data_IF_629601921788
#
_entry.id   IF_629601921788
#
_cell.length_a   1.000
_cell.length_b   1.000
_cell.length_c   1.000
_cell.angle_alpha   90.00
_cell.angle_beta   90.00
_cell.angle_gamma   90.00
#
_symmetry.space_group_name_H-M   'P 1'
#
loop_
_entity.id
_entity.type
_entity.pdbx_description
1 polymer ?
#
# COMPACT_ATOMS: atom_id res chain seq x y z
N UNK A 1 3.76 13.01 -11.23
CA UNK A 1 2.81 11.79 -10.38
C UNK A 1 4.11 11.69 -9.05
N UNK A 2 3.32 11.53 -7.81
CA UNK A 2 4.42 11.25 -7.02
C UNK A 2 3.91 9.54 -6.50
N UNK A 3 5.36 9.19 -6.83
CA UNK A 3 5.34 7.46 -6.55
C UNK A 3 6.44 7.55 -5.40
N UNK A 4 5.82 6.54 -4.43
CA UNK A 4 6.78 5.67 -3.23
C UNK A 4 6.58 4.53 -3.90
N UNK A 5 7.56 3.58 -3.89
CA UNK A 5 7.82 2.28 -4.04
C UNK A 5 8.31 2.22 -2.89
N UNK A 6 7.95 0.78 -2.06
CA UNK A 6 8.66 -0.25 -0.93
C UNK A 6 9.15 -1.55 -0.95
N UNK A 7 10.77 -1.97 -1.30
CA UNK A 7 10.59 -2.98 -1.70
C UNK A 7 11.23 -3.90 -0.39
N UNK A 8 10.38 -4.79 -0.15
CA UNK A 8 10.29 -6.14 0.61
C UNK A 8 11.68 -6.34 0.83
N UNK A 9 12.94 -6.41 0.10
CA UNK A 9 13.93 -6.48 0.40
C UNK A 9 14.87 -5.70 -0.35
N UNK A 10 16.54 -6.22 0.40
CA UNK A 10 17.34 -5.37 -0.03
C UNK A 10 17.81 -5.38 -1.36
N UNK A 11 17.87 -6.54 -1.82
CA UNK A 11 19.14 -6.39 -3.21
C UNK A 11 17.81 -6.30 -4.10
N UNK A 12 18.63 -5.82 -5.14
CA UNK A 12 17.92 -5.22 -6.81
C UNK A 12 17.68 -6.76 -7.81
N UNK A 13 16.92 -7.43 -6.82
CA UNK A 13 16.82 -8.61 -8.34
C UNK A 13 15.21 -8.45 -8.98
N UNK A 14 14.76 -9.54 -9.55
CA UNK A 14 13.63 -9.08 -10.76
C UNK A 14 12.45 -8.74 -10.24
N UNK A 15 12.36 -8.47 -8.89
CA UNK A 15 10.89 -8.35 -8.16
C UNK A 15 11.28 -6.23 -8.16
N UNK A 16 12.43 -5.68 -8.19
CA UNK A 16 12.81 -4.46 -7.97
C UNK A 16 12.93 -4.36 -9.48
N UNK A 17 13.78 -4.72 -10.38
CA UNK A 17 13.28 -4.11 -11.76
C UNK A 17 11.89 -4.04 -12.49
N UNK A 18 11.02 -5.38 -11.98
CA UNK A 18 9.63 -5.03 -12.32
C UNK A 18 8.72 -3.76 -11.73
N UNK A 19 9.42 -3.37 -10.01
CA UNK A 19 8.69 -2.54 -9.56
C UNK A 19 8.88 -0.99 -10.19
N UNK A 20 10.25 -0.93 -10.73
CA UNK A 20 11.10 0.21 -10.88
C UNK A 20 10.97 0.31 -12.28
N UNK A 21 10.61 -0.53 -13.25
CA UNK A 21 10.37 -0.60 -14.53
C UNK A 21 9.20 -0.05 -14.87
N UNK A 22 8.43 -0.02 -13.94
CA UNK A 22 7.00 0.18 -13.84
C UNK A 22 6.78 1.75 -13.14
N UNK A 23 7.62 2.25 -12.37
CA UNK A 23 7.51 3.61 -12.21
C UNK A 23 8.34 4.38 -13.52
N UNK A 24 9.17 3.88 -13.82
CA UNK A 24 9.84 4.52 -15.02
C UNK A 24 8.59 4.79 -16.08
N UNK A 25 8.03 3.36 -16.40
CA UNK A 25 6.94 3.80 -17.66
C UNK A 25 5.88 4.80 -17.01
N UNK A 26 5.63 5.10 -15.93
CA UNK A 26 4.47 6.00 -15.53
C UNK A 26 4.69 6.61 -15.38
N UNK A 27 6.19 7.71 -15.08
CA UNK A 27 6.54 8.67 -15.20
C UNK A 27 6.12 9.42 -13.79
N UNK A 28 7.09 10.42 -13.46
CA UNK A 28 7.12 11.04 -12.32
C UNK A 28 8.20 11.02 -11.02
N UNK A 29 7.85 11.46 -10.26
CA UNK A 29 8.99 12.04 -9.01
C UNK A 29 8.43 10.10 -8.31
N UNK A 30 10.10 9.83 -8.37
CA UNK A 30 10.09 8.63 -7.58
C UNK A 30 10.89 8.38 -6.02
N UNK A 31 10.12 8.11 -5.00
CA UNK A 31 10.79 7.68 -3.98
C UNK A 31 10.86 6.00 -3.23
N UNK A 32 11.58 5.92 -3.24
CA UNK A 32 12.13 4.04 -2.61
C UNK A 32 12.89 4.16 -1.80
N UNK A 33 12.19 2.86 -0.54
CA UNK A 33 12.56 2.52 0.15
C UNK A 33 12.64 1.12 0.00
N UNK A 34 13.62 0.36 0.77
CA UNK A 34 14.25 -1.01 0.76
C UNK A 34 14.39 -1.61 2.46
N UNK A 35 13.54 -2.81 2.52
CA UNK A 35 13.54 -3.29 3.81
C UNK A 35 14.25 -4.46 3.68
N UNK A 36 15.21 -5.04 5.00
CA UNK A 36 14.60 -4.51 6.01
C UNK A 36 15.76 -3.14 6.48
N UNK A 37 16.44 -2.32 5.25
CA UNK A 37 17.24 -1.66 5.55
C UNK A 37 17.23 -0.22 5.86
N UNK A 38 15.84 0.72 5.87
CA UNK A 38 15.57 1.75 5.76
C UNK A 38 14.38 1.47 6.78
N UNK A 39 13.85 0.18 7.33
CA UNK A 39 13.04 0.06 8.73
C UNK A 39 12.90 -1.64 8.90
N UNK A 40 13.53 -1.83 9.54
CA UNK A 40 14.02 -3.25 10.79
C UNK A 40 13.39 -3.64 11.71
N UNK A 41 12.60 -2.82 12.03
CA UNK A 41 11.83 -2.89 13.49
C UNK A 41 10.84 -3.92 13.23
N UNK A 42 10.10 -4.82 14.34
CA UNK A 42 8.84 -5.75 14.28
C UNK A 42 7.83 -5.14 15.50
N UNK A 43 6.81 -4.93 14.90
CA UNK A 43 5.77 -4.87 15.96
C UNK A 43 6.18 -5.41 17.17
N UNK A 44 5.98 -4.78 18.78
CA UNK A 44 5.66 -5.22 19.69
C UNK A 44 4.79 -5.55 20.24
N UNK A 45 3.52 -5.00 19.47
CA UNK A 45 2.13 -5.46 20.32
C UNK A 45 1.63 -4.41 21.65
N UNK A 46 2.64 -3.48 21.63
CA UNK A 46 2.13 -2.31 22.67
C UNK A 46 0.91 -1.83 22.49
N UNK A 47 -0.03 -1.85 21.68
CA UNK A 47 -1.63 -1.46 21.75
C UNK A 47 -1.21 0.36 20.99
N UNK A 48 -0.22 1.08 21.75
CA UNK A 48 0.11 2.71 21.92
C UNK A 48 -0.46 3.09 20.89
N UNK A 49 -0.33 2.82 19.72
CA UNK A 49 -0.44 3.67 18.30
C UNK A 49 -2.28 3.51 18.11
N UNK A 50 -2.72 2.48 18.77
CA UNK A 50 -4.59 2.19 18.61
C UNK A 50 -5.09 3.43 19.89
N UNK A 51 -4.27 3.65 21.23
CA UNK A 51 -4.80 4.30 22.60
C UNK A 51 -4.16 5.33 22.93
N UNK A 52 -3.09 5.89 22.12
CA UNK A 52 -2.45 7.26 22.32
C UNK A 52 -2.14 7.96 20.89
N UNK A 53 -2.10 6.98 19.61
CA UNK A 53 -1.76 7.61 18.83
C UNK A 53 -0.58 7.21 18.37
N UNK A 54 -0.45 6.86 16.85
CA UNK A 54 0.65 6.35 15.81
C UNK A 54 2.18 6.92 16.26
N UNK A 55 2.25 8.65 16.81
CA UNK A 55 3.27 9.49 16.97
C UNK A 55 3.72 8.93 18.49
N UNK A 56 3.02 7.93 18.96
CA UNK A 56 3.68 7.41 20.24
C UNK A 56 4.40 5.97 20.46
N UNK A 57 4.34 4.91 18.77
CA UNK A 57 4.71 4.11 18.97
C UNK A 57 6.26 4.05 18.70
N UNK A 58 6.63 3.27 19.53
CA UNK A 58 8.32 3.16 19.89
C UNK A 58 9.29 3.09 18.20
N UNK A 59 8.50 2.33 17.31
CA UNK A 59 9.26 2.88 16.24
C UNK A 59 8.68 4.02 15.32
N UNK A 60 8.23 4.92 15.88
CA UNK A 60 7.63 5.92 14.84
C UNK A 60 8.63 6.94 14.11
N UNK A 61 9.80 6.99 14.99
CA UNK A 61 10.65 8.07 13.92
C UNK A 61 11.31 7.65 12.69
N UNK A 62 11.66 5.92 12.80
CA UNK A 62 12.14 5.13 11.75
C UNK A 62 11.29 4.95 10.80
N UNK A 63 9.55 4.67 11.23
CA UNK A 63 8.75 4.75 10.21
C UNK A 63 8.01 5.98 9.25
N UNK A 64 8.40 7.40 10.16
CA UNK A 64 8.02 8.26 10.02
C UNK A 64 8.52 9.18 8.31
N UNK A 65 9.32 8.69 7.85
CA UNK A 65 9.81 9.18 6.39
C UNK A 65 9.07 8.26 5.14
N UNK A 66 9.08 6.69 5.55
CA UNK A 66 7.87 5.87 5.00
C UNK A 66 6.88 6.57 4.90
N UNK A 67 5.89 6.69 6.03
CA UNK A 67 4.55 7.21 5.97
C UNK A 67 4.29 8.26 5.22
N UNK A 68 5.10 9.38 5.82
CA UNK A 68 5.43 10.81 4.88
C UNK A 68 5.20 10.61 3.05
N UNK A 69 5.93 9.70 2.70
CA UNK A 69 6.19 9.33 1.44
C UNK A 69 5.28 8.38 0.90
N UNK A 70 4.23 8.07 1.70
CA UNK A 70 3.01 7.28 1.51
C UNK A 70 1.72 8.25 1.20
N UNK A 71 2.09 9.28 2.25
CA UNK A 71 1.00 10.22 2.59
C UNK A 71 1.03 11.11 1.26
N UNK A 72 2.64 11.40 0.86
CA UNK A 72 2.40 12.51 -0.59
C UNK A 72 2.04 11.68 -1.19
N UNK A 73 2.12 10.35 -1.95
CA UNK A 73 2.43 10.18 -2.66
C UNK A 73 1.00 9.77 -3.82
N UNK A 74 0.92 9.57 -5.07
CA UNK A 74 -0.33 9.27 -5.91
C UNK A 74 -0.33 8.29 -6.02
N UNK A 75 0.57 6.94 -6.03
CA UNK A 75 0.64 5.79 -6.86
C UNK A 75 1.94 4.85 -5.34
N UNK A 76 1.32 4.18 -4.66
CA UNK A 76 2.31 3.29 -3.78
C UNK A 76 2.34 2.05 -4.78
N UNK A 77 3.52 1.63 -4.82
CA UNK A 77 3.77 0.52 -5.10
C UNK A 77 4.77 -0.44 -4.01
N UNK A 78 3.97 -0.98 -3.29
CA UNK A 78 4.53 -2.37 -2.12
C UNK A 78 5.01 -3.40 -3.14
N UNK A 79 6.52 -4.03 -3.02
CA UNK A 79 6.91 -5.01 -3.97
C UNK A 79 7.85 -5.68 -3.25
N UNK A 80 6.86 -6.93 -3.17
CA UNK A 80 8.31 -8.63 -2.50
C UNK A 80 7.63 -9.37 -3.32
N UNK A 81 9.51 -10.32 -3.37
CA UNK A 81 9.32 -11.29 -4.22
C UNK A 81 8.72 -12.29 -3.15
N UNK A 82 8.45 -13.62 -3.39
CA UNK A 82 7.39 -14.77 -2.67
C UNK A 82 8.63 -15.37 -2.18
N UNK A 83 8.27 -14.88 -0.65
CA UNK A 83 9.15 -15.69 0.54
C UNK A 83 8.60 -16.57 1.19
N UNK A 84 8.18 -18.21 0.77
CA UNK A 84 7.67 -19.34 1.64
C UNK A 84 6.30 -19.26 1.68
N UNK A 85 5.64 -18.81 0.23
CA UNK A 85 4.35 -18.50 -0.24
C UNK A 85 3.82 -17.40 0.20
N UNK A 86 4.53 -16.53 0.96
CA UNK A 86 4.17 -15.00 1.48
C UNK A 86 4.81 -13.75 1.40
N UNK A 87 4.37 -12.75 1.63
CA UNK A 87 5.31 -11.50 1.46
C UNK A 87 6.64 -11.59 2.46
N UNK A 88 7.91 -10.95 1.91
CA UNK A 88 8.88 -11.18 2.97
C UNK A 88 8.74 -10.83 4.11
N UNK A 89 9.05 -11.26 5.52
CA UNK A 89 8.86 -11.25 6.83
C UNK A 89 9.33 -9.86 7.05
N UNK A 90 10.61 -8.80 6.47
CA UNK A 90 10.71 -7.37 6.52
C UNK A 90 9.17 -6.26 6.01
N UNK A 91 8.50 -7.12 4.55
CA UNK A 91 7.28 -6.13 4.17
C UNK A 91 6.36 -6.85 5.12
N UNK A 92 6.06 -7.58 5.92
CA UNK A 92 5.01 -7.86 7.06
C UNK A 92 5.40 -7.36 8.11
N UNK A 93 6.49 -6.95 8.40
CA UNK A 93 6.86 -6.17 9.57
C UNK A 93 7.20 -4.54 9.65
N UNK A 94 7.00 -4.19 8.53
CA UNK A 94 6.67 -2.74 8.13
C UNK A 94 4.91 -2.79 8.15
N UNK A 95 3.89 -3.70 7.40
CA UNK A 95 2.38 -3.37 7.34
C UNK A 95 1.90 -3.51 8.50
N UNK A 96 2.55 -4.35 9.61
CA UNK A 96 2.43 -4.76 10.92
C UNK A 96 1.90 -3.26 11.77
N UNK A 97 2.78 -2.82 11.53
CA UNK A 97 3.16 -0.72 12.02
C UNK A 97 1.99 0.00 11.99
N UNK A 98 1.21 -0.59 10.93
CA UNK A 98 0.11 0.73 9.93
C UNK A 98 -1.47 -0.02 10.35
N UNK A 99 -1.49 -1.14 11.58
CA UNK A 99 -2.52 -1.69 11.93
C UNK A 99 -3.81 -0.21 12.34
N UNK A 100 -2.91 0.50 12.89
CA UNK A 100 -4.08 2.35 13.38
C UNK A 100 -4.69 2.85 11.93
N UNK A 101 -4.20 2.59 11.12
CA UNK A 101 -4.12 3.06 9.77
C UNK A 101 -5.51 2.52 9.08
N UNK A 102 -5.79 1.03 9.43
CA UNK A 102 -7.45 -0.16 9.14
C UNK A 102 -8.41 1.25 9.13
N UNK A 103 -9.11 0.91 8.30
CA UNK A 103 -10.89 1.63 8.13
C UNK A 103 -11.43 1.34 9.52
N UNK A 104 -11.11 0.54 10.69
CA UNK A 104 -11.73 0.01 11.61
C UNK A 104 -11.41 1.35 12.40
N UNK A 105 -9.80 2.16 12.63
CA UNK A 105 -9.40 2.74 13.54
C UNK A 105 -9.36 3.87 12.59
N UNK A 106 -7.97 4.77 11.99
CA UNK A 106 -8.11 6.54 11.75
C UNK A 106 -6.88 5.93 10.62
N UNK A 107 -7.89 5.66 9.11
CA UNK A 107 -7.79 5.43 7.81
C UNK A 107 -7.35 7.06 7.39
N UNK A 108 -6.81 7.11 6.52
CA UNK A 108 -6.12 8.91 5.90
C UNK A 108 -6.82 9.11 5.24
N UNK A 109 -7.61 10.74 4.98
CA UNK A 109 -8.65 10.51 3.77
C UNK A 109 -7.87 10.67 2.59
N UNK A 110 -6.93 11.21 2.46
CA UNK A 110 -5.99 10.66 0.91
C UNK A 110 -6.15 9.35 0.36
N UNK A 111 -6.35 8.42 1.36
CA UNK A 111 -5.84 7.00 0.65
C UNK A 111 -7.28 6.53 -0.02
N UNK A 112 -8.44 7.07 0.04
CA UNK A 112 -9.75 7.13 -0.78
C UNK A 112 -9.54 7.38 -2.32
N UNK A 113 -8.47 8.33 -2.46
CA UNK A 113 -8.17 8.77 -3.99
C UNK A 113 -6.86 8.26 -4.26
N UNK A 114 -6.27 7.44 -3.76
CA UNK A 114 -4.77 6.77 -4.26
C UNK A 114 -4.92 5.48 -5.13
N UNK A 115 -4.05 5.62 -5.80
CA UNK A 115 -3.33 4.19 -6.57
C UNK A 115 -2.76 3.31 -6.12
N UNK A 116 -2.44 1.80 -5.61
CA UNK A 116 -1.72 1.18 -5.58
C UNK A 116 -1.43 0.07 -6.66
N UNK A 117 -0.10 -0.43 -6.12
CA UNK A 117 -0.07 -1.61 -7.15
C UNK A 117 0.88 -2.68 -6.18
N UNK A 118 0.80 -4.24 -6.46
CA UNK A 118 1.17 -4.74 -5.52
C UNK A 118 2.22 -6.07 -6.37
N UNK A 119 3.12 -5.87 -6.52
CA UNK A 119 4.27 -6.66 -7.54
C UNK A 119 4.95 -7.45 -6.95
N UNK A 120 4.94 -8.68 -7.50
CA UNK A 120 5.73 -9.67 -7.00
C UNK A 120 6.03 -10.63 -8.02
N UNK A 121 7.26 -11.51 -7.70
CA UNK A 121 7.82 -12.61 -8.50
C UNK A 121 8.06 -14.13 -7.43
N UNK A 122 8.02 -14.92 -8.38
CA UNK A 122 7.94 -16.17 -7.76
C UNK A 122 8.82 -17.02 -8.76
N UNK A 123 9.21 -18.12 -7.89
CA UNK A 123 10.20 -19.08 -8.98
C UNK A 123 9.05 -20.04 -9.65
N UNK A 124 8.00 -20.31 -9.18
CA UNK A 124 7.23 -20.85 -9.77
C UNK A 124 5.39 -20.71 -9.58
N UNK A 125 5.20 -20.60 -8.00
CA UNK A 125 4.26 -20.47 -6.99
C UNK A 125 4.23 -19.44 -5.98
N UNK A 126 2.74 -19.46 -5.29
CA UNK A 126 3.11 -18.26 -4.18
C UNK A 126 2.53 -16.87 -4.73
N UNK A 127 2.16 -16.35 -5.50
CA UNK A 127 2.22 -14.97 -5.80
C UNK A 127 0.71 -14.69 -5.51
N UNK A 128 -0.08 -15.26 -5.57
CA UNK A 128 -1.77 -14.55 -4.88
C UNK A 128 -1.50 -14.63 -3.52
N UNK A 129 -0.80 -15.49 -2.61
CA UNK A 129 -1.08 -15.30 -1.06
C UNK A 129 0.08 -13.96 -0.61
N UNK A 130 1.33 -13.78 -1.87
CA UNK A 130 2.36 -12.35 -1.44
C UNK A 130 1.28 -11.60 -1.79
N UNK A 131 0.74 -11.35 -2.84
CA UNK A 131 0.21 -10.16 -3.31
C UNK A 131 -1.50 -9.91 -2.71
N UNK A 132 -1.82 -11.01 -1.91
CA UNK A 132 -2.88 -10.94 -0.82
C UNK A 132 -2.16 -9.86 0.18
N UNK A 133 -1.46 -10.81 0.66
CA UNK A 133 -0.62 -9.84 2.28
C UNK A 133 -0.92 -8.31 2.20
N UNK A 134 0.20 -8.14 1.13
CA UNK A 134 -0.01 -6.49 0.86
C UNK A 134 -1.21 -6.26 0.28
N UNK A 135 -2.25 -6.56 -0.50
CA UNK A 135 -3.61 -5.51 -0.57
C UNK A 135 -4.55 -5.80 0.10
N UNK A 136 -4.56 -7.02 1.08
CA UNK A 136 -5.55 -6.96 2.49
C UNK A 136 -4.88 -5.38 2.99
N UNK A 137 -3.91 -5.48 3.42
CA UNK A 137 -3.13 -3.82 4.35
C UNK A 137 -3.69 -2.38 3.55
N UNK A 138 -3.77 -2.79 1.93
CA UNK A 138 -4.27 -1.57 0.93
C UNK A 138 -5.63 -1.56 1.24
N UNK A 139 -6.33 -2.59 1.12
CA UNK A 139 -7.64 -2.06 1.41
C UNK A 139 -8.14 -1.58 2.86
N UNK A 140 -7.76 -2.02 3.68
CA UNK A 140 -7.53 -1.63 4.95
C UNK A 140 -7.53 -0.10 5.65
N UNK A 141 -6.56 -0.13 4.71
CA UNK A 141 -5.79 1.46 4.59
C UNK A 141 -7.05 2.36 4.00
N UNK A 142 -7.73 2.03 2.59
CA UNK A 142 -8.92 2.71 2.34
C UNK A 142 -8.16 2.93 0.86
N UNK A 143 -7.20 2.13 0.46
CA UNK A 143 -7.17 2.80 -1.01
C UNK A 143 -8.27 2.51 -2.60
N UNK A 144 -8.14 3.81 -3.15
CA UNK A 144 -9.55 3.23 -3.82
C UNK A 144 -9.34 2.22 -5.30
N UNK A 145 -7.68 2.19 -5.51
CA UNK A 145 -7.92 1.00 -6.37
C UNK A 145 -6.68 0.54 -6.57
N UNK A 146 -6.80 -0.27 -6.30
CA UNK A 146 -5.09 -1.64 -6.73
C UNK A 146 -5.32 -2.60 -7.65
N UNK A 147 -3.96 -2.69 -8.11
CA UNK A 147 -3.52 -3.07 -9.33
C UNK A 147 -2.63 -4.76 -8.71
N UNK A 148 -2.85 -5.86 -9.53
CA UNK A 148 -1.69 -6.73 -8.86
C UNK A 148 -0.64 -6.90 -9.91
N UNK A 149 -0.06 -7.24 -9.99
CA UNK A 149 1.26 -7.71 -10.97
C UNK A 149 2.32 -8.95 -10.38
N UNK A 150 2.16 -10.19 -10.97
CA UNK A 150 2.89 -10.96 -10.40
C UNK A 150 3.14 -11.91 -11.71
N UNK A 151 4.61 -12.58 -11.26
CA UNK A 151 5.25 -13.25 -12.71
C UNK A 151 6.19 -14.56 -12.03
N UNK A 152 5.85 -15.53 -12.62
CA UNK A 152 6.59 -16.67 -12.35
C UNK A 152 7.65 -16.34 -13.66
N UNK A 153 9.04 -16.31 -12.48
CA UNK A 153 10.13 -16.03 -13.24
C UNK A 153 11.11 -17.40 -12.63
N UNK A 154 11.54 -18.15 -13.85
CA UNK A 154 12.40 -19.60 -13.29
C UNK A 154 13.82 -18.62 -13.63
N UNK A 155 14.25 -18.06 -12.94
CA UNK A 155 15.87 -17.47 -13.35
C UNK A 155 16.00 -16.62 -11.96
N UNK A 156 17.32 -17.01 -11.61
CA UNK A 156 18.00 -16.26 -10.74
C UNK A 156 18.72 -15.08 -10.19
N UNK A 157 18.14 -14.23 -11.78
CA UNK A 157 18.94 -13.18 -12.09
C UNK A 157 17.62 -12.58 -12.87
N UNK A 158 17.75 -10.94 -12.87
CA UNK A 158 17.35 -10.46 -14.24
C UNK A 158 17.23 -10.54 -15.71
N UNK A 159 19.08 -11.03 -15.29
CA UNK A 159 19.53 -10.80 -16.58
C UNK A 159 19.37 -12.54 -17.74
N UNK A 160 19.15 -13.79 -16.70
CA UNK A 160 18.95 -15.25 -16.89
C UNK A 160 17.39 -14.95 -17.54
N UNK A 161 16.33 -14.29 -17.38
CA UNK A 161 15.26 -14.37 -17.69
C UNK A 161 14.97 -13.78 -19.71
N UNK A 162 14.32 -14.92 -19.45
CA UNK A 162 14.04 -15.83 -21.37
C UNK A 162 13.62 -14.13 -21.96
N UNK A 163 14.51 -13.75 -23.13
CA UNK A 163 13.56 -12.98 -23.49
C UNK A 163 12.46 -12.83 -24.28
N UNK A 164 11.73 -13.88 -24.40
CA UNK A 164 9.87 -13.85 -24.37
C UNK A 164 9.45 -13.50 -23.16
N UNK A 165 9.82 -14.17 -21.92
CA UNK A 165 9.30 -13.69 -20.87
C UNK A 165 9.23 -12.46 -20.30
N UNK A 166 10.77 -11.44 -20.80
CA UNK A 166 11.01 -9.99 -21.02
C UNK A 166 9.84 -9.27 -21.49
N UNK A 167 9.94 -9.73 -22.93
CA UNK A 167 8.82 -9.21 -23.44
C UNK A 167 7.74 -9.28 -22.91
N UNK A 168 6.78 -10.11 -22.62
CA UNK A 168 5.50 -10.44 -21.64
C UNK A 168 5.92 -9.14 -20.05
N UNK A 169 6.65 -9.80 -19.63
CA UNK A 169 6.44 -8.10 -18.62
C UNK A 169 6.51 -6.43 -18.86
N UNK A 170 7.26 -6.49 -19.61
CA UNK A 170 7.19 -5.39 -20.39
C UNK A 170 6.11 -4.87 -21.10
N UNK A 171 5.58 -5.78 -21.98
CA UNK A 171 3.78 -5.76 -22.45
C UNK A 171 2.91 -5.25 -21.01
N UNK A 172 3.03 -5.92 -20.04
CA UNK A 172 2.21 -5.86 -19.17
C UNK A 172 2.38 -4.55 -18.31
N UNK A 173 3.92 -4.34 -18.17
CA UNK A 173 4.20 -3.00 -17.25
C UNK A 173 3.88 -1.76 -17.99
N UNK A 174 4.20 -1.27 -19.71
CA UNK A 174 3.20 -0.58 -20.50
C UNK A 174 1.82 -0.47 -20.26
N UNK A 175 1.33 -1.23 -20.38
CA UNK A 175 -0.28 -1.49 -20.33
C UNK A 175 -0.85 -1.40 -18.80
N UNK A 176 -0.13 -1.68 -17.89
CA UNK A 176 -0.71 -1.08 -16.51
C UNK A 176 0.14 0.51 -16.19
N UNK A 177 0.92 0.86 -16.60
CA UNK A 177 1.03 2.15 -16.27
C UNK A 177 0.27 3.48 -17.52
N UNK A 178 -0.28 2.81 -18.50
CA UNK A 178 -1.13 3.70 -18.92
C UNK A 178 -2.83 3.63 -18.62
N UNK A 179 -2.96 2.59 -18.09
CA UNK A 179 -3.94 2.91 -17.38
C UNK A 179 -3.98 3.16 -16.13
N UNK A 180 -2.95 3.63 -14.81
CA UNK A 180 -2.90 4.48 -14.18
C UNK A 180 -2.51 6.01 -14.32
N UNK A 181 -1.62 6.09 -15.51
CA UNK A 181 -1.78 7.49 -15.55
C UNK A 181 -3.37 7.82 -16.17
N UNK A 182 -4.30 7.47 -16.78
CA UNK A 182 -5.39 7.38 -17.14
C UNK A 182 -6.40 7.82 -16.29
N UNK A 183 -6.47 7.23 -15.28
CA UNK A 183 -6.80 7.42 -13.82
C UNK A 183 -6.63 8.20 -12.80
N UNK A 184 -5.20 9.00 -13.19
CA UNK A 184 -4.46 9.56 -11.89
C UNK A 184 -5.86 10.98 -11.69
N UNK A 185 -5.55 11.43 -10.22
CA UNK A 185 -6.58 12.06 -9.52
C UNK A 185 -8.00 11.80 -9.83
N UNK A 186 -8.38 10.87 -10.39
CA UNK A 186 -9.74 10.16 -10.83
C UNK A 186 -10.14 9.13 -10.37
N UNK A 187 -9.74 8.09 -9.34
CA UNK A 187 -10.34 7.44 -8.47
C UNK A 187 -11.28 7.51 -7.76
N UNK A 188 -11.80 7.30 -7.16
CA UNK A 188 -12.89 6.89 -6.42
C UNK A 188 -12.75 5.57 -5.41
N UNK A 189 -12.90 4.63 -4.48
CA UNK A 189 -13.27 3.85 -3.89
C UNK A 189 -14.47 3.21 -4.17
N UNK A 190 -14.22 1.78 -4.73
CA UNK A 190 -15.28 0.74 -5.18
C UNK A 190 -16.08 0.37 -4.03
N UNK A 191 -17.25 -0.39 -4.49
CA UNK A 191 -18.56 -0.85 -3.46
C UNK A 191 -17.66 -1.44 -2.41
N UNK A 192 -16.96 -2.53 -2.29
CA UNK A 192 -16.55 -3.19 -1.36
C UNK A 192 -15.34 -1.87 -0.31
N UNK A 193 -14.86 -1.27 -0.91
CA UNK A 193 -14.06 -0.23 0.55
C UNK A 193 -15.29 0.99 0.46
N UNK A 194 -16.50 0.97 0.03
CA UNK A 194 -17.57 2.01 0.31
C UNK A 194 -18.55 1.56 1.17
N UNK A 195 -18.81 -0.42 1.14
CA UNK A 195 -19.37 -0.72 2.28
C UNK A 195 -18.88 -0.85 3.10
N UNK A 196 -17.60 -1.03 3.32
CA UNK A 196 -16.93 -1.92 4.67
C UNK A 196 -16.55 -0.07 5.30
N UNK A 197 -16.12 0.96 4.96
CA UNK A 197 -16.35 2.27 5.73
C UNK A 197 -17.43 2.83 6.17
N UNK A 198 -18.77 2.10 5.53
CA UNK A 198 -19.99 2.15 6.14
C UNK A 198 -20.46 1.38 7.14
N UNK A 199 -19.97 0.26 7.31
CA UNK A 199 -19.85 -0.28 8.73
C UNK A 199 -18.73 -0.21 9.34
N UNK A 200 -18.06 0.55 9.31
CA UNK A 200 -16.83 0.96 10.37
C UNK A 200 -17.59 2.64 11.00
N UNK A 201 -18.26 3.18 9.72
CA UNK A 201 -19.10 4.24 10.21
C UNK A 201 -20.09 4.05 11.79
N UNK A 202 -20.67 2.56 11.08
CA UNK A 202 -21.98 2.50 12.23
C UNK A 202 -20.92 2.03 13.50
N UNK A 203 -19.84 1.58 13.67
CA UNK A 203 -18.98 1.15 14.99
C UNK A 203 -18.64 2.20 15.50
N UNK A 204 -18.05 3.46 14.72
CA UNK A 204 -17.68 4.42 15.53
C UNK A 204 -18.43 5.46 16.24
N UNK A 205 -19.74 5.32 15.29
CA UNK A 205 -20.73 6.45 16.46
C UNK A 205 -21.05 5.55 17.31
N UNK A 206 -21.06 4.32 17.68
CA UNK A 206 -21.47 3.34 18.91
C UNK A 206 -20.51 3.56 19.89
N UNK A 207 -19.19 4.04 19.54
CA UNK A 207 -18.26 4.13 20.60
C UNK A 207 -16.80 3.19 21.06
N UNK A 208 -16.21 2.06 20.03
CA UNK A 208 -15.79 1.70 20.64
C UNK A 208 -14.20 1.94 20.97
N UNK A 209 -13.66 2.82 20.28
CA UNK A 209 -12.29 3.80 20.79
C UNK A 209 -12.57 4.98 21.05
N UNK A 210 -12.02 5.95 21.90
CA UNK A 210 -12.14 7.08 22.46
C UNK A 210 -11.35 7.44 21.12
N UNK A 211 -10.12 7.38 20.89
CA UNK A 211 -9.13 8.17 19.97
C UNK A 211 -9.49 7.79 18.57
N UNK A 212 -10.32 6.85 18.05
CA UNK A 212 -10.81 6.38 16.80
C UNK A 212 -12.19 7.16 16.30
N UNK A 213 -12.58 7.11 17.96
CA UNK A 213 -14.24 7.86 17.84
C UNK A 213 -13.69 9.46 17.34
N UNK A 214 -12.77 10.09 18.45
CA UNK A 214 -12.32 11.33 17.98
C UNK A 214 -12.37 11.68 16.47
N UNK A 215 -11.01 10.72 16.44
CA UNK A 215 -10.77 11.03 14.91
C UNK A 215 -11.69 11.32 14.01
N UNK A 216 -12.97 10.49 13.95
CA UNK A 216 -13.81 10.02 12.81
C UNK A 216 -14.68 11.43 12.84
N UNK A 217 -14.81 11.82 14.12
CA UNK A 217 -16.11 12.96 14.67
C UNK A 217 -15.38 14.43 14.13
N UNK A 218 -13.77 14.65 14.31
CA UNK A 218 -13.45 15.59 13.71
C UNK A 218 -13.12 15.66 12.34
N UNK A 219 -13.12 14.94 11.58
CA UNK A 219 -13.81 14.67 10.07
C UNK A 219 -14.87 14.20 9.92
N UNK A 220 -15.67 14.67 10.50
CA UNK A 220 -17.24 14.42 10.15
C UNK A 220 -17.65 13.09 9.65
N UNK A 221 -16.99 12.14 9.77
CA UNK A 221 -17.05 10.81 9.18
C UNK A 221 -18.47 10.14 9.85
N UNK A 222 -18.47 10.41 11.48
CA UNK A 222 -19.90 9.77 12.40
C UNK A 222 -20.91 10.72 11.46
N UNK A 223 -21.28 11.23 10.89
CA UNK A 223 -21.99 11.95 10.31
C UNK A 223 -22.38 11.84 8.46
N UNK A 224 -22.08 12.91 7.94
CA UNK A 224 -22.58 13.20 6.67
C UNK A 224 -21.32 12.70 5.44
N UNK A 225 -20.45 13.27 6.26
CA UNK A 225 -19.51 13.14 4.79
C UNK A 225 -18.58 11.99 5.12
N UNK A 226 -17.85 12.09 3.98
CA UNK A 226 -17.10 10.73 3.47
C UNK A 226 -15.47 11.23 3.00
N UNK A 227 -14.73 10.83 2.58
CA UNK A 227 -13.76 11.25 2.20
C UNK A 227 -13.58 10.88 0.76
N UNK A 228 -14.11 10.02 0.22
CA UNK A 228 -14.12 10.69 -1.40
C UNK A 228 -15.23 11.82 -1.83
N UNK A 229 -16.15 12.42 -0.99
CA UNK A 229 -16.67 13.69 -1.76
C UNK A 229 -16.17 14.64 -1.33
N UNK A 230 -16.00 15.56 -2.53
CA UNK A 230 -15.39 16.89 -1.95
C UNK A 230 -16.13 17.90 -1.21
N UNK A 231 -15.01 18.45 -0.50
CA UNK A 231 -15.68 19.47 0.38
C UNK A 231 -16.18 20.45 -0.29
N UNK A 232 -17.78 20.60 -0.79
CA UNK A 232 -18.09 22.02 -0.83
C UNK A 232 -17.51 23.04 -0.77
N UNK A 233 -16.65 24.09 -1.31
CA UNK A 233 -16.42 25.11 -0.70
C UNK A 233 -17.98 26.20 -0.77
N UNK A 234 -17.93 25.75 0.52
CA UNK A 234 -18.80 27.49 1.05
C UNK A 234 -18.03 28.55 0.56
#
# INVERSE_FOLDING_TARGET
MKITIIHGQNHKGSTYHIAHNLAEEIGGQVTEFFLPRDFDKFCVGCTTCFTKGETKCPHYEMLAPITAAIDEADLIILSSPVYVYHATGAMKAMLDHYGYQWMAHRPKAAMFGKQAVCVTTAAGAGMESTIKDMADSLFFWGVAKQYKLGFAISATSWDEIKPKKKQTIEHRIKSLAAKIRRRNGKVKPGFKTRAFFWLMHLIQRNGWNDTDVRYWKELGWTENNRPWKKKNKD
#
